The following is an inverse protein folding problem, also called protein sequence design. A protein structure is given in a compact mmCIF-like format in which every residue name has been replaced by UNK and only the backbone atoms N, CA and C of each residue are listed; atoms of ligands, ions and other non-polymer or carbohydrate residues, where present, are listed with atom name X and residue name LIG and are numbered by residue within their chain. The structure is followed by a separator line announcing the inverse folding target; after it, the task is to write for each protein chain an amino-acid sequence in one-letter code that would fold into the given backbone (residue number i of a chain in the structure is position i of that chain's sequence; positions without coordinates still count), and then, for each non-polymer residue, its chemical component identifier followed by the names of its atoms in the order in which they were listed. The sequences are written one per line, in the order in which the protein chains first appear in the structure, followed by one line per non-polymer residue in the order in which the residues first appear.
data_IF_836036244782
#
_entry.id   IF_836036244782
#
_cell.length_a   1.000
_cell.length_b   1.000
_cell.length_c   1.000
_cell.angle_alpha   90.00
_cell.angle_beta   90.00
_cell.angle_gamma   90.00
#
_symmetry.space_group_name_H-M   'P 1'
#
loop_
_entity.id
_entity.type
_entity.pdbx_description
1 polymer ?
#
# COMPACT_ATOMS: atom_id res chain seq x y z
N UNK A 1 -14.48 -28.46 58.37
CA UNK A 1 -15.09 -28.13 57.27
C UNK A 1 -14.93 -26.75 57.09
N UNK A 2 -14.48 -26.28 56.13
CA UNK A 2 -14.21 -24.55 55.42
C UNK A 2 -15.91 -24.33 55.81
N UNK A 3 -16.18 -23.09 56.52
CA UNK A 3 -17.54 -22.45 56.53
C UNK A 3 -17.47 -21.15 55.62
N UNK A 4 -17.05 -21.27 54.46
CA UNK A 4 -17.32 -19.78 53.40
C UNK A 4 -18.58 -19.74 53.81
N UNK A 5 -18.79 -18.26 53.78
CA UNK A 5 -20.09 -17.74 53.70
C UNK A 5 -20.87 -17.51 52.41
N UNK A 6 -22.17 -18.24 51.98
CA UNK A 6 -22.68 -18.38 50.63
C UNK A 6 -22.25 -17.26 49.73
N UNK A 7 -22.34 -15.75 50.16
CA UNK A 7 -22.06 -14.75 49.40
C UNK A 7 -20.13 -14.85 48.32
N UNK A 8 -19.58 -15.24 49.81
CA UNK A 8 -18.27 -15.46 49.53
C UNK A 8 -17.41 -16.19 48.40
N UNK A 9 -18.16 -17.49 48.81
CA UNK A 9 -18.48 -18.33 47.60
C UNK A 9 -18.69 -17.87 46.29
N UNK A 10 -20.01 -17.37 46.23
CA UNK A 10 -20.52 -16.70 44.75
C UNK A 10 -19.38 -16.10 44.48
N UNK A 11 -19.01 -15.08 45.00
CA UNK A 11 -18.11 -14.21 44.89
C UNK A 11 -17.17 -14.53 43.63
N UNK A 12 -16.32 -15.57 44.67
CA UNK A 12 -14.74 -16.59 44.32
C UNK A 12 -15.05 -17.42 43.05
N UNK A 13 -16.69 -17.69 42.91
CA UNK A 13 -16.86 -18.61 41.98
C UNK A 13 -16.87 -17.65 40.33
N UNK A 14 -17.68 -16.49 40.94
CA UNK A 14 -17.83 -15.54 39.75
C UNK A 14 -15.82 -14.64 39.08
N UNK A 15 -15.72 -14.39 40.11
CA UNK A 15 -14.01 -14.09 39.88
C UNK A 15 -13.18 -15.03 39.13
N UNK A 16 -13.48 -16.25 39.61
CA UNK A 16 -12.73 -17.44 39.06
C UNK A 16 -13.57 -18.27 37.79
N UNK A 17 -14.62 -17.63 37.46
CA UNK A 17 -15.37 -18.06 36.35
C UNK A 17 -14.56 -16.49 35.18
N UNK A 18 -14.56 -15.19 35.80
CA UNK A 18 -14.02 -14.07 34.52
C UNK A 18 -12.62 -14.49 34.68
N UNK A 19 -11.94 -15.19 35.50
CA UNK A 19 -10.52 -15.66 34.86
C UNK A 19 -10.06 -16.78 34.18
N UNK A 20 -11.29 -17.16 34.03
CA UNK A 20 -11.17 -18.84 33.16
C UNK A 20 -11.20 -17.94 31.28
N UNK A 21 -12.59 -16.63 31.56
CA UNK A 21 -13.12 -16.57 30.62
C UNK A 21 -11.92 -15.22 30.07
N UNK A 22 -10.92 -15.31 31.01
CA UNK A 22 -9.64 -14.04 30.51
C UNK A 22 -8.57 -15.22 29.73
N UNK A 23 -8.49 -16.41 30.29
CA UNK A 23 -7.76 -17.30 30.03
C UNK A 23 -7.99 -18.41 28.81
N UNK A 24 -9.26 -18.13 28.04
CA UNK A 24 -9.94 -18.98 27.03
C UNK A 24 -9.30 -18.25 25.43
N UNK A 25 -8.29 -18.85 24.76
CA UNK A 25 -7.94 -18.39 23.33
C UNK A 25 -9.24 -18.24 22.93
N UNK A 26 -8.85 -16.85 22.59
CA UNK A 26 -9.84 -15.66 21.70
C UNK A 26 -10.63 -16.91 20.47
N UNK A 27 -11.16 -17.76 20.31
CA UNK A 27 -11.68 -18.17 19.05
C UNK A 27 -13.02 -17.54 18.54
N UNK A 28 -13.36 -16.31 19.20
CA UNK A 28 -14.55 -15.75 19.00
C UNK A 28 -14.33 -14.34 17.82
N UNK A 29 -13.42 -14.46 17.43
CA UNK A 29 -13.65 -13.36 16.05
C UNK A 29 -14.58 -13.34 15.55
N UNK A 30 -15.17 -14.45 15.18
CA UNK A 30 -16.71 -14.30 14.56
C UNK A 30 -18.22 -13.88 15.43
N UNK A 31 -17.37 -13.28 16.90
CA UNK A 31 -18.34 -12.62 17.33
C UNK A 31 -18.23 -10.72 17.87
N UNK A 32 -16.62 -10.56 17.59
CA UNK A 32 -16.44 -9.73 17.74
C UNK A 32 -16.58 -8.27 16.38
N UNK A 33 -16.87 -8.86 15.36
CA UNK A 33 -16.34 -8.14 13.88
C UNK A 33 -15.32 -7.37 13.90
N UNK A 34 -15.22 -7.26 12.48
CA UNK A 34 -13.25 -6.88 12.26
C UNK A 34 -13.90 -4.55 12.06
N UNK A 35 -14.81 -4.43 12.06
CA UNK A 35 -15.00 -2.97 12.39
C UNK A 35 -14.21 -2.17 13.57
N UNK A 36 -13.45 -1.29 13.91
CA UNK A 36 -13.78 -0.64 14.90
C UNK A 36 -15.12 -0.29 16.10
N UNK A 37 -15.20 -0.24 17.39
CA UNK A 37 -16.36 -0.20 17.98
C UNK A 37 -17.25 0.61 17.60
N UNK A 38 -16.72 1.76 17.64
CA UNK A 38 -17.04 3.23 17.28
C UNK A 38 -18.13 2.84 16.13
N UNK A 39 -16.96 2.57 14.77
CA UNK A 39 -17.48 2.61 13.66
C UNK A 39 -18.94 1.23 13.52
N UNK A 40 -19.03 0.43 14.23
CA UNK A 40 -19.65 -0.57 14.37
C UNK A 40 -21.40 0.04 14.97
N UNK A 41 -21.02 1.08 16.23
CA UNK A 41 -21.88 1.88 16.86
C UNK A 41 -22.84 2.73 16.15
N UNK A 42 -21.74 3.47 15.51
CA UNK A 42 -21.88 4.80 14.57
C UNK A 42 -22.52 4.41 12.97
N UNK A 43 -21.79 3.65 12.02
CA UNK A 43 -22.07 3.95 10.88
C UNK A 43 -23.22 2.44 10.73
N UNK A 44 -23.93 3.20 9.45
CA UNK A 44 -24.78 2.44 8.93
C UNK A 44 -24.32 0.78 8.08
N UNK A 45 -25.19 -0.18 8.30
CA UNK A 45 -25.34 -1.29 7.96
C UNK A 45 -24.69 -1.14 5.83
N UNK A 46 -23.81 -1.80 5.76
CA UNK A 46 -23.82 -1.61 3.96
C UNK A 46 -25.01 -2.26 3.35
N UNK A 47 -25.53 -1.41 2.06
CA UNK A 47 -26.56 -1.58 1.19
C UNK A 47 -25.84 -2.19 0.14
N UNK A 48 -26.21 -3.37 -0.28
CA UNK A 48 -26.41 -3.97 -1.22
C UNK A 48 -26.76 -3.28 -2.91
N UNK A 49 -26.06 -2.62 -3.47
CA UNK A 49 -26.49 -1.90 -4.77
C UNK A 49 -26.51 -3.17 -5.81
N UNK A 50 -26.07 -3.68 -6.21
CA UNK A 50 -25.84 -4.97 -6.99
C UNK A 50 -25.06 -6.11 -6.34
N UNK A 51 -25.12 -7.28 -7.17
CA UNK A 51 -24.30 -8.91 -6.60
C UNK A 51 -22.63 -8.06 -6.90
N UNK A 52 -21.79 -6.77 -7.34
CA UNK A 52 -20.46 -6.52 -7.09
C UNK A 52 -20.33 -5.59 -6.59
N UNK A 53 -21.46 -4.94 -5.77
CA UNK A 53 -21.48 -3.40 -5.41
C UNK A 53 -22.09 -3.37 -3.99
N UNK A 54 -20.61 -2.99 -2.71
CA UNK A 54 -21.42 -2.63 -1.85
C UNK A 54 -21.10 -1.09 -1.14
N UNK A 55 -22.37 -0.55 -1.15
CA UNK A 55 -22.47 0.98 -0.66
C UNK A 55 -22.32 1.15 1.05
N UNK A 56 -21.78 2.08 1.21
CA UNK A 56 -22.24 3.30 2.97
C UNK A 56 -22.12 4.22 2.71
N UNK A 57 -23.00 4.86 3.35
CA UNK A 57 -23.59 6.29 3.32
C UNK A 57 -22.38 6.68 5.06
N UNK A 58 -21.15 7.54 4.28
CA UNK A 58 -19.93 7.88 5.32
C UNK A 58 -21.14 9.44 6.59
N UNK A 59 -22.03 9.63 5.34
CA UNK A 59 -22.51 10.50 6.08
C UNK A 59 -23.05 11.32 7.50
N UNK A 60 -22.78 12.62 8.06
CA UNK A 60 -22.72 12.25 9.34
C UNK A 60 -23.80 12.96 9.78
N UNK A 61 -24.86 12.67 10.39
CA UNK A 61 -26.27 12.72 10.51
C UNK A 61 -26.66 13.23 12.25
N UNK A 62 -27.91 13.05 12.52
CA UNK A 62 -28.65 13.62 13.98
C UNK A 62 -27.86 12.56 14.66
N UNK A 63 -28.20 11.36 14.18
CA UNK A 63 -27.64 10.32 15.28
C UNK A 63 -26.28 9.69 15.29
N UNK A 64 -25.72 10.24 13.89
CA UNK A 64 -23.80 10.26 13.92
C UNK A 64 -23.30 11.08 13.87
N UNK A 65 -22.39 10.80 14.84
CA UNK A 65 -21.40 12.23 14.13
C UNK A 65 -19.74 11.07 14.80
N UNK A 66 -18.51 11.95 13.57
CA UNK A 66 -17.54 11.45 14.25
C UNK A 66 -16.81 11.51 15.17
N UNK A 67 -16.45 10.95 15.98
CA UNK A 67 -15.52 10.81 17.20
C UNK A 67 -14.53 11.74 17.28
N UNK A 68 -14.17 12.76 18.28
CA UNK A 68 -12.99 13.64 18.06
C UNK A 68 -11.42 12.94 17.49
N UNK A 69 -10.88 13.61 16.35
CA UNK A 69 -9.73 13.48 16.04
C UNK A 69 -9.71 12.57 15.03
N UNK A 70 -11.12 12.43 14.84
CA UNK A 70 -11.75 11.77 13.53
C UNK A 70 -11.66 12.63 12.16
N UNK A 71 -11.81 12.46 11.17
CA UNK A 71 -12.51 13.48 10.20
C UNK A 71 -12.72 12.04 9.02
N UNK A 72 -13.27 13.12 7.88
CA UNK A 72 -13.81 12.00 7.08
C UNK A 72 -12.82 11.08 6.44
N UNK A 73 -11.90 11.39 5.91
CA UNK A 73 -10.81 11.21 5.33
C UNK A 73 -10.27 9.85 6.02
N UNK A 74 -9.78 9.95 7.05
CA UNK A 74 -9.52 9.10 8.34
C UNK A 74 -10.35 7.98 8.64
N UNK A 75 -11.77 8.52 8.30
CA UNK A 75 -12.74 7.03 8.45
C UNK A 75 -12.70 6.85 7.11
N UNK A 76 -12.89 6.99 6.29
CA UNK A 76 -12.32 6.22 4.71
C UNK A 76 -10.85 5.60 4.81
N UNK A 77 -10.35 6.34 5.06
CA UNK A 77 -8.86 5.15 5.33
C UNK A 77 -9.23 4.32 6.25
N UNK A 78 -9.80 3.87 7.46
CA UNK A 78 -9.32 2.73 8.53
C UNK A 78 -10.60 2.31 7.94
N UNK A 79 -12.01 2.74 7.22
CA UNK A 79 -12.77 1.43 6.77
C UNK A 79 -12.10 0.62 5.33
N UNK A 80 -10.94 1.42 4.47
CA UNK A 80 -11.03 0.71 3.64
C UNK A 80 -9.86 -0.08 3.97
N UNK A 81 -8.93 -0.24 5.05
CA UNK A 81 -8.12 -0.92 5.34
C UNK A 81 -8.51 -1.96 5.93
N UNK A 82 -9.83 -1.97 7.01
CA UNK A 82 -10.77 -2.94 7.34
C UNK A 82 -11.06 -3.95 6.29
N UNK A 83 -11.73 -3.37 5.41
CA UNK A 83 -12.48 -4.05 4.08
C UNK A 83 -11.61 -4.51 3.42
N UNK A 84 -9.84 -3.81 3.45
CA UNK A 84 -9.09 -4.78 2.25
C UNK A 84 -8.38 -5.91 2.94
N UNK A 85 -8.46 -5.66 3.97
CA UNK A 85 -7.66 -6.77 5.11
C UNK A 85 -8.79 -7.88 4.86
N UNK A 86 -9.96 -7.65 4.74
CA UNK A 86 -10.68 -8.56 4.81
C UNK A 86 -11.22 -9.91 3.63
N UNK A 87 -11.23 -8.58 2.23
CA UNK A 87 -11.53 -8.94 0.89
C UNK A 87 -10.45 -9.42 0.56
N UNK A 88 -9.14 -9.47 1.03
CA UNK A 88 -7.33 -10.21 0.80
C UNK A 88 -7.98 -11.67 1.06
N UNK A 89 -8.07 -11.96 2.75
CA UNK A 89 -8.34 -13.19 2.58
C UNK A 89 -9.23 -14.21 1.44
N UNK A 90 -10.04 -13.78 0.90
CA UNK A 90 -11.00 -14.47 -0.39
C UNK A 90 -9.74 -14.46 -1.63
N UNK A 91 -8.46 -14.29 -1.62
CA UNK A 91 -7.33 -14.31 -2.58
C UNK A 91 -7.58 -13.29 -3.53
N UNK A 92 -8.43 -11.99 -3.23
CA UNK A 92 -9.16 -10.86 -4.41
C UNK A 92 -7.66 -9.49 -3.78
N UNK A 93 -7.32 -8.49 -4.45
CA UNK A 93 -6.27 -8.04 -4.30
C UNK A 93 -6.74 -6.52 -4.99
N UNK A 94 -6.42 -5.22 -4.20
CA UNK A 94 -6.95 -4.37 -5.29
C UNK A 94 -5.74 -3.58 -5.97
N UNK A 95 -4.58 -4.10 -5.61
CA UNK A 95 -3.19 -3.64 -6.69
C UNK A 95 -3.40 -4.80 -7.77
N UNK A 96 -4.16 -5.76 -8.06
CA UNK A 96 -4.27 -6.70 -9.15
C UNK A 96 -5.45 -6.29 -10.16
N UNK A 97 -6.41 -5.59 -9.34
CA UNK A 97 -7.56 -4.74 -10.27
C UNK A 97 -8.63 -5.76 -9.68
N UNK A 98 -8.38 -6.20 -8.57
CA UNK A 98 -9.72 -6.90 -8.47
C UNK A 98 -10.99 -6.27 -8.27
N UNK A 99 -10.95 -5.28 -7.08
CA UNK A 99 -12.01 -4.72 -6.54
C UNK A 99 -11.34 -3.11 -6.60
N UNK A 100 -11.86 -2.28 -6.20
CA UNK A 100 -11.64 -0.63 -5.65
C UNK A 100 -12.61 -0.29 -5.10
N UNK A 101 -12.21 0.97 -3.95
CA UNK A 101 -12.63 2.05 -3.26
C UNK A 101 -12.94 3.37 -4.06
N UNK A 102 -14.20 3.51 -4.09
CA UNK A 102 -14.59 4.55 -4.70
C UNK A 102 -15.65 5.46 -3.59
N UNK A 103 -15.05 6.72 -3.43
CA UNK A 103 -15.71 7.33 -2.97
C UNK A 103 -16.66 9.14 -3.86
N UNK A 104 -17.56 9.22 -3.09
CA UNK A 104 -18.40 10.95 -3.95
C UNK A 104 -18.19 11.92 -3.10
N UNK A 105 -18.45 13.00 -3.78
CA UNK A 105 -19.01 14.22 -2.74
C UNK A 105 -19.82 14.11 -2.19
N UNK A 106 -20.89 13.45 -2.00
CA UNK A 106 -21.79 13.08 -1.02
C UNK A 106 -21.89 12.44 -0.14
N UNK A 107 -20.18 11.70 0.08
CA UNK A 107 -19.49 10.92 1.47
C UNK A 107 -20.17 9.54 1.08
N UNK A 108 -20.43 9.01 0.11
CA UNK A 108 -20.94 7.66 0.07
C UNK A 108 -19.50 7.09 -0.65
N UNK A 109 -19.19 6.03 0.46
CA UNK A 109 -18.59 5.21 -0.33
C UNK A 109 -18.86 3.54 -0.62
N UNK A 110 -18.03 3.37 -1.77
CA UNK A 110 -18.71 1.85 -2.31
C UNK A 110 -17.28 1.32 -2.55
N UNK A 111 -17.46 -0.37 -2.34
CA UNK A 111 -16.69 -1.42 -2.74
C UNK A 111 -17.03 -1.90 -4.16
N UNK A 112 -16.68 -1.83 -5.08
CA UNK A 112 -16.81 -2.52 -6.55
C UNK A 112 -15.95 -3.46 -6.95
N UNK A 113 -16.23 -5.46 -7.18
CA UNK A 113 -16.25 -6.05 -7.34
C UNK A 113 -15.67 -6.22 -9.13
N UNK A 114 -14.41 -5.93 -9.89
CA UNK A 114 -14.37 -5.95 -11.08
C UNK A 114 -13.44 -7.03 -11.80
N UNK A 115 -13.39 -7.80 -11.24
CA UNK A 115 -12.41 -8.71 -11.88
C UNK A 115 -13.62 -10.21 -12.08
N UNK A 116 -13.27 -10.56 -13.42
CA UNK A 116 -14.51 -12.34 -13.08
C UNK A 116 -14.18 -12.99 -12.13
N UNK A 117 -12.89 -13.08 -11.50
CA UNK A 117 -12.93 -13.60 -10.48
C UNK A 117 -13.59 -13.66 -9.31
N UNK A 118 -13.52 -11.82 -8.75
CA UNK A 118 -14.25 -11.29 -7.68
C UNK A 118 -15.56 -11.59 -8.06
N UNK A 119 -16.48 -11.29 -8.95
CA UNK A 119 -17.43 -11.67 -9.43
C UNK A 119 -18.00 -13.03 -9.32
N UNK A 120 -17.33 -13.98 -9.39
CA UNK A 120 -17.84 -15.57 -9.41
C UNK A 120 -17.78 -15.84 -8.08
N UNK A 121 -16.88 -15.06 -7.01
CA UNK A 121 -17.04 -15.89 -5.18
C UNK A 121 -18.34 -14.59 -4.85
N UNK A 122 -18.69 -13.53 -5.01
CA UNK A 122 -20.35 -13.50 -4.96
C UNK A 122 -20.16 -12.87 -3.41
N UNK A 123 -18.95 -12.03 -2.94
CA UNK A 123 -18.55 -11.52 -1.70
C UNK A 123 -19.71 -10.51 -1.13
N UNK A 124 -20.78 -11.10 -0.10
CA UNK A 124 -21.79 -10.54 0.85
C UNK A 124 -21.17 -9.52 1.89
N UNK A 125 -21.90 -8.97 2.60
CA UNK A 125 -21.48 -7.81 3.87
C UNK A 125 -20.85 -9.15 5.17
N UNK A 126 -22.18 -10.31 4.73
CA UNK A 126 -22.09 -10.93 5.55
C UNK A 126 -20.79 -11.81 5.93
N UNK A 127 -20.16 -12.43 4.89
CA UNK A 127 -18.60 -13.25 4.42
C UNK A 127 -17.52 -12.57 4.65
N UNK A 128 -17.89 -10.84 5.05
CA UNK A 128 -16.63 -10.04 5.68
C UNK A 128 -16.79 -9.75 7.16
N UNK A 129 -17.76 -10.24 7.73
CA UNK A 129 -18.00 -10.02 9.35
C UNK A 129 -17.54 -8.87 9.88
N UNK A 130 -17.78 -7.81 9.03
CA UNK A 130 -17.53 -6.72 9.38
C UNK A 130 -18.10 -5.68 11.22
N UNK A 131 -19.22 -6.36 11.06
CA UNK A 131 -20.35 -6.41 12.27
C UNK A 131 -20.46 -7.24 13.06
N UNK A 132 -20.00 -7.09 14.78
CA UNK A 132 -19.80 -8.47 15.23
C UNK A 132 -21.67 -8.75 15.64
N UNK A 133 -21.72 -10.20 16.31
CA UNK A 133 -23.00 -10.26 16.71
C UNK A 133 -23.37 -10.17 18.24
N UNK A 134 -22.05 -9.77 18.59
CA UNK A 134 -22.12 -9.69 19.75
C UNK A 134 -22.77 -8.06 20.23
N UNK A 135 -23.61 -7.92 21.31
CA UNK A 135 -24.41 -6.70 22.16
C UNK A 135 -23.30 -5.69 22.28
N UNK A 136 -22.64 -4.54 22.06
CA UNK A 136 -22.45 -3.52 22.70
C UNK A 136 -21.92 -3.40 23.52
N UNK A 137 -22.51 -3.43 24.89
CA UNK A 137 -22.76 -3.50 25.61
C UNK A 137 -21.80 -4.14 26.40
N UNK A 138 -21.54 -5.24 26.17
CA UNK A 138 -21.49 -6.88 26.38
C UNK A 138 -19.76 -6.84 26.13
N UNK A 139 -19.56 -6.20 24.77
CA UNK A 139 -18.14 -5.79 24.40
C UNK A 139 -17.54 -4.92 25.26
N UNK A 140 -17.85 -4.14 25.70
CA UNK A 140 -17.38 -2.96 26.26
C UNK A 140 -16.86 -3.91 27.33
N UNK A 141 -17.34 -4.32 27.98
CA UNK A 141 -16.72 -5.31 29.34
C UNK A 141 -15.79 -6.44 29.07
N UNK A 142 -15.86 -6.68 28.12
CA UNK A 142 -14.99 -7.97 27.75
C UNK A 142 -13.83 -7.32 27.02
N UNK A 143 -12.70 -8.17 27.24
CA UNK A 143 -10.99 -8.11 26.80
C UNK A 143 -10.78 -8.18 25.56
N UNK A 144 -11.06 -7.01 24.12
CA UNK A 144 -10.38 -7.22 22.87
C UNK A 144 -8.95 -7.46 22.49
N UNK A 145 -8.36 -7.70 23.45
CA UNK A 145 -6.82 -7.93 23.12
C UNK A 145 -6.40 -9.28 23.71
N UNK A 146 -5.88 -10.29 23.20
CA UNK A 146 -5.57 -11.31 23.87
C UNK A 146 -3.87 -11.00 24.49
N UNK A 147 -4.24 -12.07 25.68
CA UNK A 147 -3.23 -12.04 26.64
C UNK A 147 -1.74 -12.98 25.93
N UNK A 148 -0.69 -12.17 25.70
CA UNK A 148 0.50 -12.90 25.04
C UNK A 148 1.31 -13.34 26.26
N UNK A 149 0.62 -14.99 26.44
CA UNK A 149 1.50 -15.70 27.58
C UNK A 149 2.61 -15.90 27.09
N UNK A 150 3.70 -14.98 27.25
CA UNK A 150 5.37 -15.49 27.22
C UNK A 150 5.44 -15.64 28.60
N UNK A 151 5.63 -17.77 28.39
CA UNK A 151 6.36 -18.23 29.21
C UNK A 151 6.91 -19.55 28.12
N UNK A 152 7.95 -19.37 27.47
CA UNK A 152 8.24 -21.14 26.83
C UNK A 152 10.24 -21.20 26.76
N UNK A 153 10.33 -21.47 27.36
CA UNK A 153 12.18 -21.82 27.06
C UNK A 153 12.55 -22.77 26.12
N UNK A 154 11.62 -23.12 25.02
CA UNK A 154 11.82 -23.73 23.84
C UNK A 154 12.07 -23.42 22.81
N UNK A 155 13.61 -23.43 22.30
CA UNK A 155 14.34 -22.54 21.25
C UNK A 155 13.50 -22.00 20.06
N UNK A 156 13.35 -21.42 20.06
CA UNK A 156 12.76 -20.44 18.26
C UNK A 156 13.33 -19.87 17.13
N UNK A 157 13.06 -19.83 15.70
CA UNK A 157 13.24 -18.92 14.98
C UNK A 157 13.58 -17.49 14.86
N UNK A 158 14.50 -16.36 14.79
CA UNK A 158 14.19 -15.09 15.01
C UNK A 158 15.07 -14.75 13.78
N UNK A 159 13.63 -14.28 12.89
CA UNK A 159 14.51 -13.79 11.56
C UNK A 159 13.89 -12.05 11.52
N UNK A 160 15.31 -11.90 10.71
CA UNK A 160 14.96 -10.16 10.43
C UNK A 160 15.10 -10.21 8.88
N UNK A 161 13.75 -9.70 8.61
CA UNK A 161 13.59 -9.46 7.79
C UNK A 161 13.74 -7.68 6.86
N UNK A 162 14.68 -7.52 6.08
CA UNK A 162 14.15 -5.97 5.32
C UNK A 162 13.24 -6.18 4.43
N UNK A 163 12.70 -4.79 4.23
CA UNK A 163 11.38 -4.48 3.54
C UNK A 163 12.42 -4.01 2.16
N UNK A 164 12.10 -4.26 1.10
CA UNK A 164 13.07 -3.33 -0.36
C UNK A 164 11.86 -2.15 -0.38
N UNK A 165 11.69 -1.50 0.32
CA UNK A 165 11.53 0.04 0.08
C UNK A 165 11.66 0.59 -1.81
N UNK A 166 12.38 0.72 -1.65
CA UNK A 166 12.84 1.13 -3.13
C UNK A 166 12.26 0.36 -4.26
N UNK A 167 12.09 -0.87 -4.53
CA UNK A 167 11.56 -2.29 -5.03
C UNK A 167 9.61 -1.99 -5.08
N UNK A 168 9.23 -1.27 -4.42
CA UNK A 168 8.14 -1.20 -3.55
C UNK A 168 7.37 0.14 -4.73
N UNK A 169 8.81 0.97 -4.36
CA UNK A 169 8.07 2.14 -5.04
C UNK A 169 8.09 2.15 -6.50
N UNK A 170 9.07 1.28 -7.10
CA UNK A 170 9.45 0.86 -8.41
C UNK A 170 7.66 0.38 -9.09
N UNK A 171 7.45 -1.03 -8.20
CA UNK A 171 6.36 -1.65 -8.66
C UNK A 171 5.21 -0.82 -8.66
N UNK A 172 5.12 -0.15 -7.35
CA UNK A 172 4.08 1.26 -8.08
C UNK A 172 4.16 2.05 -8.89
N UNK A 173 4.39 2.47 -8.95
CA UNK A 173 5.19 3.53 -10.34
C UNK A 173 4.72 2.41 -11.49
N UNK A 174 5.39 1.34 -11.53
CA UNK A 174 4.75 0.79 -12.54
C UNK A 174 3.80 0.24 -12.95
N UNK A 175 3.06 0.10 -12.04
CA UNK A 175 1.46 -0.05 -11.90
C UNK A 175 0.60 1.06 -12.06
N UNK A 176 0.89 2.08 -11.89
CA UNK A 176 0.20 3.43 -11.96
C UNK A 176 0.94 3.74 -13.62
N UNK A 177 1.92 3.47 -14.27
CA UNK A 177 1.98 3.65 -15.84
C UNK A 177 0.65 2.79 -16.44
N UNK A 178 0.78 1.52 -15.84
CA UNK A 178 -0.13 0.79 -16.64
C UNK A 178 -2.13 1.20 -16.42
N UNK A 179 -2.17 1.31 -15.35
CA UNK A 179 -3.54 1.97 -14.56
C UNK A 179 -3.96 3.23 -15.36
N UNK A 180 -2.94 4.10 -15.21
CA UNK A 180 -3.36 6.04 -15.50
C UNK A 180 -4.07 5.73 -16.95
N UNK A 181 -3.79 4.92 -18.22
CA UNK A 181 -4.19 4.93 -20.04
C UNK A 181 -5.84 4.45 -19.51
N UNK A 182 -5.89 3.53 -18.79
CA UNK A 182 -7.18 2.71 -18.65
C UNK A 182 -7.77 3.71 -17.98
N UNK A 183 -7.60 4.43 -17.05
CA UNK A 183 -8.86 5.48 -16.31
C UNK A 183 -8.98 6.54 -17.26
N UNK A 184 -8.28 6.98 -18.05
CA UNK A 184 -7.99 8.22 -18.78
C UNK A 184 -8.49 7.62 -20.20
N UNK A 185 -8.85 6.51 -20.51
CA UNK A 185 -9.86 6.12 -21.53
C UNK A 185 -11.40 5.86 -20.83
N UNK A 186 -11.63 5.45 -19.90
CA UNK A 186 -12.60 5.40 -19.12
C UNK A 186 -13.33 6.84 -19.64
N UNK A 187 -12.73 7.89 -19.04
CA UNK A 187 -12.98 9.49 -18.54
C UNK A 187 -13.15 10.25 -20.55
N UNK A 188 -13.03 9.20 -21.49
CA UNK A 188 -12.41 9.48 -23.08
C UNK A 188 -11.81 10.12 -23.41
N UNK A 189 -10.53 10.46 -22.40
CA UNK A 189 -9.32 10.98 -22.30
C UNK A 189 -8.40 10.07 -23.36
N UNK A 190 -7.80 11.25 -24.32
CA UNK A 190 -6.64 10.47 -25.52
C UNK A 190 -5.65 10.46 -24.56
N UNK A 191 -5.35 9.07 -23.94
CA UNK A 191 -3.96 8.98 -23.59
C UNK A 191 -3.40 6.99 -24.13
N UNK A 192 -2.06 7.39 -24.40
CA UNK A 192 -1.90 6.26 -24.83
C UNK A 192 -0.64 5.23 -23.76
N UNK A 193 -0.57 4.09 -23.87
CA UNK A 193 0.41 3.53 -22.81
C UNK A 193 1.73 3.57 -23.23
N UNK A 194 2.11 3.86 -24.29
CA UNK A 194 3.92 4.88 -25.07
C UNK A 194 3.55 6.33 -24.17
N UNK A 195 3.09 7.23 -23.88
CA UNK A 195 2.95 8.28 -23.19
C UNK A 195 3.12 8.22 -22.29
N UNK A 196 3.16 7.69 -21.09
CA UNK A 196 2.76 7.27 -19.94
C UNK A 196 4.14 6.64 -19.28
N UNK A 197 4.96 7.25 -18.74
CA UNK A 197 5.90 6.68 -18.15
C UNK A 197 6.42 7.44 -16.61
N UNK A 198 7.31 6.36 -15.78
CA UNK A 198 7.80 6.76 -14.16
C UNK A 198 9.14 6.93 -14.71
N UNK A 199 10.26 7.01 -13.59
CA UNK A 199 11.48 7.62 -13.55
C UNK A 199 11.68 7.55 -12.16
N UNK A 200 12.64 7.62 -12.43
CA UNK A 200 13.61 8.28 -10.82
C UNK A 200 14.57 9.09 -11.30
N UNK A 201 15.41 10.15 -10.38
CA UNK A 201 16.93 10.77 -10.90
C UNK A 201 17.49 10.22 -9.86
N UNK A 202 18.87 9.73 -10.29
CA UNK A 202 19.97 9.34 -9.81
C UNK A 202 20.96 10.65 -9.52
N UNK A 203 21.64 11.17 -8.46
CA UNK A 203 22.73 12.15 -8.68
C UNK A 203 23.92 11.69 -7.94
N UNK A 204 25.04 11.58 -9.02
CA UNK A 204 26.18 10.96 -8.62
C UNK A 204 27.70 11.64 -8.61
N UNK A 205 28.14 11.84 -8.26
CA UNK A 205 29.58 12.74 -8.08
C UNK A 205 30.54 12.14 -8.54
N UNK A 206 31.21 12.15 -10.02
CA UNK A 206 32.11 11.51 -10.70
C UNK A 206 33.93 12.10 -10.00
N UNK A 207 34.80 11.25 -10.56
CA UNK A 207 36.09 11.70 -10.50
C UNK A 207 36.48 12.55 -11.83
N UNK A 208 35.54 12.97 -12.52
CA UNK A 208 35.76 13.26 -14.07
C UNK A 208 34.58 13.96 -14.37
N UNK A 209 34.36 14.81 -15.23
CA UNK A 209 33.10 15.25 -15.99
C UNK A 209 32.86 13.88 -16.65
N UNK A 210 31.13 13.51 -17.12
CA UNK A 210 31.13 12.32 -18.04
C UNK A 210 30.44 12.82 -19.13
N UNK A 211 30.53 12.19 -20.17
CA UNK A 211 29.66 12.42 -21.14
C UNK A 211 28.21 11.64 -21.53
N UNK A 212 27.34 12.39 -21.98
CA UNK A 212 26.06 12.00 -21.98
C UNK A 212 25.63 10.30 -22.94
N UNK A 213 26.59 10.34 -23.84
CA UNK A 213 26.56 9.19 -24.98
C UNK A 213 27.21 7.96 -23.95
N UNK A 214 27.90 8.36 -23.37
CA UNK A 214 28.80 7.02 -22.54
C UNK A 214 27.70 6.28 -21.63
N UNK A 215 27.19 7.86 -21.33
CA UNK A 215 25.85 6.98 -19.94
C UNK A 215 24.86 6.53 -20.72
N UNK A 216 24.26 6.67 -21.83
CA UNK A 216 23.23 6.21 -22.36
C UNK A 216 23.79 5.05 -23.29
N UNK A 217 24.88 4.97 -23.37
CA UNK A 217 25.57 3.33 -23.93
C UNK A 217 25.08 2.40 -22.71
N UNK A 218 25.84 2.59 -21.46
CA UNK A 218 26.23 2.15 -20.65
C UNK A 218 24.31 1.27 -19.88
N UNK A 219 23.67 2.65 -19.99
CA UNK A 219 22.32 2.27 -19.17
C UNK A 219 21.50 1.27 -20.46
N UNK A 220 21.34 2.22 -22.07
CA UNK A 220 20.52 1.12 -22.79
C UNK A 220 21.02 -0.43 -22.43
N UNK A 221 22.34 -0.87 -22.19
CA UNK A 221 22.11 -2.43 -21.88
C UNK A 221 21.52 -3.14 -20.96
N UNK A 222 21.27 -2.24 -19.98
CA UNK A 222 20.63 -2.33 -18.76
C UNK A 222 19.06 -2.15 -18.66
N UNK A 223 18.72 -2.02 -20.20
CA UNK A 223 17.05 -1.20 -20.59
C UNK A 223 16.85 -0.26 -19.44
N UNK A 224 17.98 1.14 -19.20
CA UNK A 224 16.93 1.82 -19.00
C UNK A 224 17.76 3.11 -19.77
N UNK A 225 16.47 4.38 -20.19
CA UNK A 225 16.36 4.83 -21.02
C UNK A 225 17.20 6.16 -20.11
N UNK A 226 18.23 6.90 -20.73
CA UNK A 226 18.57 7.93 -19.98
C UNK A 226 17.41 9.08 -20.55
N UNK A 227 17.20 9.86 -19.77
CA UNK A 227 16.04 10.93 -20.12
C UNK A 227 16.37 12.28 -20.03
N UNK A 228 16.86 12.92 -19.06
CA UNK A 228 17.73 13.96 -18.43
C UNK A 228 18.89 13.98 -18.00
N UNK A 229 20.05 14.58 -18.68
CA UNK A 229 21.10 14.27 -18.19
C UNK A 229 21.61 16.29 -17.86
N UNK A 230 21.81 16.20 -16.43
CA UNK A 230 22.32 18.21 -16.02
C UNK A 230 23.51 17.72 -15.70
N UNK A 231 24.61 18.25 -15.43
CA UNK A 231 25.86 18.08 -14.84
C UNK A 231 26.61 19.67 -14.63
N UNK A 232 27.09 19.56 -13.35
CA UNK A 232 27.65 20.98 -12.97
C UNK A 232 29.15 20.17 -12.41
N UNK A 233 30.11 20.51 -13.41
CA UNK A 233 31.29 20.35 -13.03
C UNK A 233 31.53 18.44 -12.98
N UNK A 234 31.84 18.08 -11.70
CA UNK A 234 32.16 16.32 -11.69
C UNK A 234 30.90 16.12 -10.77
N UNK A 235 29.76 16.64 -10.74
CA UNK A 235 28.52 15.96 -10.37
C UNK A 235 27.42 16.44 -11.40
N UNK A 236 26.97 15.09 -11.33
CA UNK A 236 25.66 14.93 -12.93
C UNK A 236 24.54 14.35 -11.87
N UNK A 237 23.00 15.11 -12.19
CA UNK A 237 22.40 14.27 -12.32
C UNK A 237 21.32 13.63 -13.00
N UNK A 238 21.25 12.24 -13.54
CA UNK A 238 20.70 11.58 -14.15
C UNK A 238 19.64 11.26 -14.15
N UNK A 239 18.67 11.61 -14.85
CA UNK A 239 16.95 11.25 -14.65
C UNK A 239 17.09 10.08 -15.56
N UNK A 240 16.50 8.89 -14.87
CA UNK A 240 16.12 7.69 -15.97
C UNK A 240 15.06 6.84 -15.76
N UNK A 241 14.14 6.73 -16.81
CA UNK A 241 12.79 6.10 -16.90
C UNK A 241 13.08 4.29 -16.91
N UNK A 242 12.05 4.08 -16.07
CA UNK A 242 12.14 2.67 -16.04
C UNK A 242 11.70 2.73 -17.78
N UNK A 243 12.13 1.65 -18.29
CA UNK A 243 11.84 0.93 -19.62
C UNK A 243 11.46 -0.53 -19.57
N UNK A 244 10.55 -0.81 -20.58
CA UNK A 244 9.90 -2.05 -20.38
C UNK A 244 11.19 -3.38 -19.78
N UNK A 245 12.07 -3.42 -19.15
CA UNK A 245 13.02 -4.27 -19.08
C UNK A 245 13.05 -4.98 -17.65
N UNK A 246 13.31 -6.24 -18.29
CA UNK A 246 12.80 -7.54 -17.47
C UNK A 246 12.83 -7.37 -15.61
N UNK A 247 11.97 -7.63 -14.89
CA UNK A 247 12.26 -8.10 -13.48
C UNK A 247 13.78 -8.78 -13.45
N UNK A 248 14.89 -8.19 -12.76
CA UNK A 248 16.17 -8.55 -12.29
C UNK A 248 16.35 -9.62 -11.90
N UNK A 249 17.12 -10.68 -12.35
CA UNK A 249 16.17 -12.20 -12.04
C UNK A 249 16.63 -12.07 -10.66
N UNK A 250 17.79 -11.05 -9.97
CA UNK A 250 18.33 -11.51 -8.83
C UNK A 250 17.83 -10.62 -7.84
N UNK A 251 16.55 -9.78 -8.56
CA UNK A 251 15.41 -9.46 -7.09
C UNK A 251 16.55 -8.32 -6.57
N UNK A 252 17.29 -7.36 -6.98
CA UNK A 252 17.74 -6.13 -6.95
C UNK A 252 17.16 -4.98 -7.32
N UNK A 253 16.94 -3.42 -6.83
CA UNK A 253 16.34 -2.55 -6.88
C UNK A 253 16.94 -1.81 -8.44
N UNK A 254 16.24 -1.19 -8.85
CA UNK A 254 17.29 -0.40 -10.42
C UNK A 254 18.41 0.36 -9.88
N UNK A 255 17.71 1.00 -8.97
CA UNK A 255 19.26 2.20 -8.08
C UNK A 255 20.86 1.05 -7.83
N UNK A 256 20.03 -0.09 -7.09
CA UNK A 256 21.50 -0.45 -6.65
C UNK A 256 21.77 -1.38 -8.31
N UNK A 257 20.95 -1.37 -9.33
CA UNK A 257 21.96 -2.01 -10.40
C UNK A 257 22.77 -1.29 -11.21
N UNK A 258 21.86 0.52 -11.10
CA UNK A 258 22.69 1.38 -11.72
C UNK A 258 24.09 1.69 -10.88
N UNK A 259 23.87 1.61 -9.27
CA UNK A 259 24.73 1.44 -8.62
C UNK A 259 26.15 0.85 -8.63
N UNK A 260 25.94 -0.27 -9.02
CA UNK A 260 26.91 -1.73 -9.30
C UNK A 260 27.39 -1.35 -10.81
N UNK A 261 26.68 -0.27 -11.27
CA UNK A 261 27.36 -0.59 -12.93
C UNK A 261 28.12 0.84 -12.81
N UNK A 262 27.21 1.84 -12.02
CA UNK A 262 28.64 3.22 -12.13
C UNK A 262 29.91 2.88 -11.40
N UNK A 263 30.19 1.90 -10.30
CA UNK A 263 30.94 1.50 -9.47
C UNK A 263 31.89 0.21 -10.49
N UNK A 264 31.49 0.06 -11.46
CA UNK A 264 32.67 -1.49 -12.13
C UNK A 264 33.69 -0.89 -12.30
N UNK A 265 34.76 -1.59 -12.18
CA UNK A 265 36.00 -1.48 -12.64
C UNK A 265 36.43 -0.84 -13.57
N UNK A 266 35.35 -1.67 -14.89
CA UNK A 266 35.77 -1.05 -16.55
C UNK A 266 34.64 -0.44 -16.71
N UNK A 267 34.39 1.17 -16.25
CA UNK A 267 34.11 2.08 -16.57
C UNK A 267 35.31 3.13 -16.79
N UNK A 268 35.26 3.50 -17.52
CA UNK A 268 35.99 5.03 -17.93
C UNK A 268 36.09 5.75 -17.01
N UNK A 269 35.03 6.21 -15.41
CA UNK A 269 35.10 7.47 -14.60
C UNK A 269 34.62 6.30 -13.31
N UNK A 270 34.86 6.54 -12.16
CA UNK A 270 35.10 6.15 -10.93
C UNK A 270 33.88 7.01 -10.31
N UNK A 271 33.35 6.70 -9.66
CA UNK A 271 32.03 7.16 -8.92
C UNK A 271 32.82 7.11 -6.94
N UNK A 272 32.53 8.12 -6.40
CA UNK A 272 32.57 8.43 -5.13
C UNK A 272 31.65 7.33 -4.20
N UNK A 273 32.33 6.66 -2.75
CA UNK A 273 31.58 6.10 -2.21
C UNK A 273 30.57 6.71 -1.48
N UNK A 274 29.07 6.48 -2.15
CA UNK A 274 28.23 7.44 -1.06
C UNK A 274 27.42 9.02 -1.80
N UNK A 275 28.12 8.51 -2.88
CA UNK A 275 27.67 9.83 -3.76
C UNK A 275 26.32 9.71 -4.99
N UNK A 276 26.24 8.43 -4.62
CA UNK A 276 24.73 8.00 -5.84
C UNK A 276 23.38 7.84 -4.49
N UNK A 277 22.71 9.25 -4.79
CA UNK A 277 21.14 8.78 -4.37
C UNK A 277 20.15 8.88 -5.20
N UNK A 278 19.29 7.96 -5.36
CA UNK A 278 18.27 8.16 -5.40
C UNK A 278 17.29 9.27 -5.22
N UNK A 279 16.51 10.58 -6.35
CA UNK A 279 16.10 11.13 -5.66
C UNK A 279 15.34 11.33 -6.97
N UNK A 280 13.75 12.24 -6.41
CA UNK A 280 12.96 12.63 -7.36
C UNK A 280 12.31 11.55 -7.85
N UNK A 281 11.45 10.45 -7.68
CA UNK A 281 10.52 9.49 -8.34
C UNK A 281 9.49 10.53 -8.77
N UNK A 282 9.07 10.51 -10.17
CA UNK A 282 8.52 10.63 -10.80
C UNK A 282 7.50 9.84 -11.88
N UNK A 283 6.61 10.60 -12.06
CA UNK A 283 5.44 9.84 -13.18
C UNK A 283 5.31 11.39 -14.44
N UNK A 284 5.32 11.00 -15.77
CA UNK A 284 5.06 11.69 -16.66
C UNK A 284 3.60 10.94 -17.42
N UNK A 285 2.76 11.84 -17.82
CA UNK A 285 1.38 11.51 -18.68
C UNK A 285 1.30 12.42 -19.76
N UNK A 286 1.51 12.31 -21.10
CA UNK A 286 1.46 12.94 -22.11
C UNK A 286 -0.32 12.55 -22.69
N UNK A 287 -0.68 14.07 -22.48
CA UNK A 287 -2.73 13.91 -23.18
C UNK A 287 -2.41 14.24 -24.36
N UNK A 288 -3.05 13.66 -25.27
CA UNK A 288 -3.43 14.27 -26.83
C UNK A 288 -4.63 15.20 -26.73
N UNK A 289 -4.54 16.48 -26.99
CA UNK A 289 -6.15 17.02 -27.12
C UNK A 289 -6.70 16.47 -28.66
N UNK A 290 -7.84 16.08 -29.02
CA UNK A 290 -8.92 16.10 -30.23
C UNK A 290 -8.67 17.45 -30.94
N UNK A 291 -8.69 17.34 -31.99
CA UNK A 291 -8.25 18.35 -33.20
C UNK A 291 -10.04 19.45 -32.61
N UNK A 292 -11.12 18.55 -32.46
CA UNK A 292 -12.11 19.14 -32.73
C UNK A 292 -12.28 20.40 -30.99
N UNK A 293 -11.70 19.92 -30.13
CA UNK A 293 -11.34 20.71 -28.97
C UNK A 293 -10.33 21.45 -29.29
N UNK A 294 -9.21 21.53 -29.73
CA UNK A 294 -8.50 22.17 -30.02
C UNK A 294 -9.00 23.90 -30.14
N UNK A 295 -9.86 24.26 -31.03
CA UNK A 295 -10.72 25.52 -31.13
C UNK A 295 -11.45 26.05 -30.43
N UNK A 296 -12.00 25.23 -29.12
CA UNK A 296 -12.73 25.70 -28.13
C UNK A 296 -12.13 25.82 -27.50
N UNK A 297 -11.68 26.91 -26.27
CA UNK A 297 -11.19 26.90 -24.79
C UNK A 297 -11.30 26.46 -23.64
N UNK A 298 -13.31 26.61 -23.82
CA UNK A 298 -14.15 25.88 -22.89
C UNK A 298 -13.80 24.50 -22.57
N UNK A 299 -14.12 23.60 -24.15
CA UNK A 299 -14.21 22.13 -24.19
C UNK A 299 -12.65 21.69 -24.05
N UNK A 300 -11.80 22.90 -24.48
CA UNK A 300 -10.26 22.41 -24.18
C UNK A 300 -9.66 22.49 -22.57
N UNK A 301 -10.03 23.19 -21.74
CA UNK A 301 -10.50 23.13 -20.14
C UNK A 301 -10.84 22.16 -19.40
N UNK A 302 -12.28 22.09 -19.99
CA UNK A 302 -13.13 20.59 -19.47
C UNK A 302 -12.06 20.08 -19.36
N UNK A 303 -11.81 19.06 -20.79
CA UNK A 303 -11.08 18.22 -20.91
C UNK A 303 -9.67 17.77 -20.05
N UNK A 304 -9.11 19.29 -19.88
CA UNK A 304 -7.79 19.63 -19.30
C UNK A 304 -7.99 19.07 -17.93
N UNK A 305 -9.25 19.59 -17.33
CA UNK A 305 -9.37 19.37 -15.94
C UNK A 305 -9.68 17.96 -15.66
N UNK A 306 -10.78 16.95 -16.06
CA UNK A 306 -10.66 15.88 -16.23
C UNK A 306 -9.56 14.81 -15.91
N UNK A 307 -8.40 15.30 -17.15
CA UNK A 307 -7.55 14.65 -17.09
C UNK A 307 -6.71 14.97 -15.68
N UNK A 308 -6.46 16.25 -14.87
CA UNK A 308 -6.12 16.47 -14.08
C UNK A 308 -6.55 15.82 -13.04
N UNK A 309 -7.85 15.83 -12.94
CA UNK A 309 -8.55 15.13 -11.59
C UNK A 309 -8.02 13.72 -11.52
N UNK A 310 -8.18 12.96 -12.49
CA UNK A 310 -7.20 11.73 -12.54
C UNK A 310 -6.45 10.96 -12.37
N UNK A 311 -5.28 12.38 -12.58
CA UNK A 311 -3.80 12.09 -12.48
C UNK A 311 -3.10 12.85 -10.77
N UNK A 312 -4.39 13.84 -10.09
CA UNK A 312 -4.70 14.19 -8.84
C UNK A 312 -5.38 13.00 -7.79
N UNK A 313 -6.35 12.32 -8.38
CA UNK A 313 -6.36 11.40 -7.73
C UNK A 313 -5.48 10.11 -7.17
N UNK A 314 -3.58 10.18 -7.84
CA UNK A 314 -3.16 9.23 -7.62
C UNK A 314 -2.26 9.02 -6.27
N UNK A 315 -2.75 8.27 -5.52
CA UNK A 315 -2.23 8.02 -3.74
C UNK A 315 -0.93 8.53 -3.75
N UNK A 316 0.14 9.54 -3.24
CA UNK A 316 1.24 9.39 -2.60
C UNK A 316 2.38 10.19 -4.01
N UNK A 317 1.29 10.99 -4.70
CA UNK A 317 1.78 11.97 -6.08
C UNK A 317 1.32 13.01 -5.96
N UNK A 318 1.92 14.54 -6.06
CA UNK A 318 1.88 15.64 -5.78
C UNK A 318 0.93 15.99 -7.37
N UNK A 319 0.64 17.20 -6.79
CA UNK A 319 -0.05 17.74 -7.97
C UNK A 319 0.01 18.06 -9.35
N UNK A 320 -0.68 17.38 -10.28
CA UNK A 320 0.66 16.98 -11.95
C UNK A 320 0.74 18.80 -12.21
N UNK A 321 1.97 18.90 -12.37
CA UNK A 321 2.61 19.81 -12.79
C UNK A 321 2.72 20.13 -14.84
N UNK A 322 2.70 20.90 -15.34
CA UNK A 322 2.59 21.03 -17.05
C UNK A 322 3.78 21.84 -17.60
N UNK A 323 4.43 20.64 -17.96
CA UNK A 323 5.66 20.79 -18.70
C UNK A 323 5.61 22.12 -19.92
N UNK A 324 6.82 22.33 -20.17
CA UNK A 324 7.10 23.54 -21.01
C UNK A 324 7.03 23.17 -22.69
N UNK A 325 7.29 21.37 -22.89
CA UNK A 325 7.18 21.29 -24.10
C UNK A 325 5.89 20.56 -24.30
N UNK A 326 4.68 21.39 -23.69
CA UNK A 326 3.59 21.09 -24.20
C UNK A 326 3.16 21.79 -25.51
N UNK A 327 2.86 21.14 -26.34
CA UNK A 327 2.17 21.24 -28.09
C UNK A 327 0.40 22.04 -27.96
N UNK A 328 0.10 22.30 -28.75
CA UNK A 328 -1.22 22.97 -28.89
C UNK A 328 -2.27 21.64 -29.25
N UNK A 329 -1.49 20.23 -29.23
CA UNK A 329 -1.86 19.18 -29.72
C UNK A 329 -1.76 18.39 -29.02
N UNK A 330 -0.55 18.51 -26.90
CA UNK A 330 -0.11 17.62 -26.44
C UNK A 330 0.07 18.51 -25.21
N UNK A 331 -0.57 18.22 -24.18
CA UNK A 331 -0.16 18.54 -22.68
C UNK A 331 0.54 17.75 -22.36
N UNK A 332 2.01 17.63 -21.37
CA UNK A 332 2.88 16.69 -20.90
C UNK A 332 2.39 16.91 -19.05
N UNK A 333 1.95 16.55 -18.56
CA UNK A 333 1.86 16.35 -17.40
C UNK A 333 2.61 15.79 -16.03
N UNK A 334 3.57 16.54 -15.44
CA UNK A 334 4.62 15.65 -14.50
C UNK A 334 3.78 15.81 -13.03
N UNK A 335 4.43 14.58 -12.51
CA UNK A 335 4.06 14.30 -10.99
C UNK A 335 4.90 13.72 -10.53
N UNK A 336 5.51 14.19 -9.19
CA UNK A 336 5.92 13.44 -8.47
C UNK A 336 6.00 12.79 -6.82
N UNK A 337 6.46 11.92 -6.41
CA UNK A 337 6.57 11.58 -4.92
C UNK A 337 7.35 12.30 -4.30
N UNK A 338 6.68 13.54 -3.30
CA UNK A 338 7.43 14.12 -2.43
C UNK A 338 8.17 13.11 -0.98
N UNK A 339 9.10 13.57 -0.15
CA UNK A 339 9.66 13.05 0.51
C UNK A 339 8.95 12.26 1.80
N UNK A 340 8.05 13.29 2.05
CA UNK A 340 6.72 13.11 2.85
C UNK A 340 6.07 11.75 2.77
N UNK A 341 5.81 11.69 1.68
CA UNK A 341 4.59 10.61 0.97
C UNK A 341 5.49 9.08 0.60
N UNK A 342 7.08 9.28 0.00
CA UNK A 342 7.94 7.78 0.41
C UNK A 342 7.47 7.01 1.71
N UNK A 343 8.09 8.43 2.83
CA UNK A 343 8.43 7.91 4.03
C UNK A 343 6.72 7.48 4.64
N UNK A 344 5.85 8.32 4.26
CA UNK A 344 3.94 7.24 4.25
C UNK A 344 3.95 5.79 3.84
N UNK A 345 4.35 6.35 1.91
CA UNK A 345 4.12 4.53 1.39
C UNK A 345 5.19 3.40 2.20
N UNK A 346 6.62 3.89 2.81
CA UNK A 346 7.44 3.11 3.68
C UNK A 346 6.99 2.50 4.47
N UNK A 347 6.29 2.94 5.35
CA UNK A 347 5.66 2.72 6.47
C UNK A 347 4.57 1.51 6.56
N UNK A 348 3.36 2.18 5.17
CA UNK A 348 2.60 1.17 4.89
C UNK A 348 3.02 -0.11 4.25
N UNK A 349 4.06 -0.14 3.17
CA UNK A 349 4.88 -1.34 3.29
C UNK A 349 4.95 -1.88 3.84
N UNK A 350 5.76 -1.84 4.90
CA UNK A 350 5.85 -2.52 5.91
C UNK A 350 4.97 -3.32 6.96
N UNK A 351 3.73 -2.23 6.77
CA UNK A 351 2.71 -2.89 7.64
C UNK A 351 1.98 -3.45 6.99
N UNK A 352 1.93 -3.72 5.42
CA UNK A 352 1.22 -4.88 4.82
C UNK A 352 2.16 -5.44 4.42
N UNK A 353 3.23 -5.57 4.55
CA UNK A 353 4.37 -6.95 4.13
C UNK A 353 4.37 -8.24 5.96
N UNK A 354 4.04 -7.11 6.89
CA UNK A 354 3.54 -7.58 8.06
C UNK A 354 2.57 -8.37 8.30
N UNK A 355 0.74 -7.81 7.53
CA UNK A 355 -0.05 -8.49 7.54
C UNK A 355 0.10 -9.25 7.11
N UNK A 356 1.27 -9.82 5.93
CA UNK A 356 0.80 -10.81 5.05
C UNK A 356 1.80 -12.06 6.23
N UNK A 357 3.11 -12.00 6.72
CA UNK A 357 3.30 -12.48 7.36
C UNK A 357 2.71 -13.14 8.97
N UNK A 358 1.90 -12.33 9.25
CA UNK A 358 1.08 -12.75 10.10
C UNK A 358 0.34 -13.78 9.94
N UNK A 359 -0.29 -13.36 8.58
CA UNK A 359 -1.37 -14.51 7.46
C UNK A 359 -0.77 -15.94 7.54
N UNK A 360 0.46 -15.69 6.99
CA UNK A 360 1.19 -16.80 6.56
C UNK A 360 1.47 -17.82 7.86
N UNK A 361 2.09 -16.99 8.84
CA UNK A 361 2.72 -17.85 9.99
C UNK A 361 1.60 -18.46 11.02
N UNK A 362 -0.21 -17.88 10.80
CA UNK A 362 -1.20 -18.37 11.25
C UNK A 362 -1.74 -19.06 10.51
N UNK A 363 -1.24 -19.41 8.95
CA UNK A 363 -1.67 -20.37 8.39
C UNK A 363 -0.61 -21.56 8.36
N UNK A 364 0.49 -21.25 8.98
CA UNK A 364 1.45 -22.22 9.41
C UNK A 364 1.21 -23.12 10.73
N UNK A 365 0.13 -22.07 11.51
CA UNK A 365 -0.03 -23.17 12.94
C UNK A 365 1.18 -22.86 13.89
N UNK A 366 1.99 -22.09 14.25
CA UNK A 366 2.70 -21.39 15.36
C UNK A 366 2.02 -20.86 16.26
N UNK A 367 2.35 -21.59 16.94
CA UNK A 367 1.70 -21.27 18.46
C UNK A 367 2.30 -19.72 18.90
N UNK A 368 1.94 -18.80 19.07
CA UNK A 368 2.20 -17.50 19.45
C UNK A 368 3.56 -16.72 18.55
N UNK A 369 3.22 -16.33 17.47
CA UNK A 369 4.45 -16.08 16.80
C UNK A 369 4.73 -14.16 17.53
N UNK A 370 5.99 -14.14 17.62
CA UNK A 370 6.39 -12.24 17.43
C UNK A 370 6.63 -11.85 16.79
N UNK A 371 5.77 -10.87 15.94
CA UNK A 371 5.77 -10.14 14.72
C UNK A 371 6.11 -8.87 14.70
N UNK A 372 7.50 -8.05 14.93
CA UNK A 372 7.37 -6.81 15.10
C UNK A 372 8.30 -5.99 13.86
N UNK A 373 7.90 -4.72 14.01
CA UNK A 373 8.44 -3.78 13.07
C UNK A 373 10.25 -3.01 13.94
N UNK A 374 11.20 -2.84 13.81
CA UNK A 374 12.40 -2.15 14.30
C UNK A 374 11.58 -1.01 14.08
N UNK A 375 12.16 -0.20 14.99
CA UNK A 375 12.40 0.87 15.27
C UNK A 375 13.24 2.32 14.26
N UNK A 376 12.71 2.94 13.43
CA UNK A 376 13.73 3.46 12.69
C UNK A 376 14.20 2.98 10.90
N UNK A 377 13.71 1.86 11.13
CA UNK A 377 14.14 0.73 10.04
C UNK A 377 13.40 0.32 8.90
N UNK A 378 13.41 -0.22 8.03
CA UNK A 378 12.38 -0.81 7.31
C UNK A 378 12.47 -2.51 7.22
N UNK A 379 12.78 -2.48 8.49
CA UNK A 379 12.76 -4.42 8.90
C UNK A 379 12.14 -4.85 9.86
N UNK A 380 11.72 -5.96 9.72
CA UNK A 380 10.40 -6.62 10.36
C UNK A 380 11.27 -8.18 10.92
N UNK A 381 10.99 -8.14 12.53
CA UNK A 381 11.76 -8.94 13.35
C UNK A 381 10.60 -10.04 13.60
N UNK A 382 11.08 -11.32 12.72
CA UNK A 382 10.21 -12.19 13.56
C UNK A 382 10.39 -13.27 13.90
N UNK A 383 9.73 -13.90 15.00
CA UNK A 383 10.13 -14.84 16.08
C UNK A 383 8.95 -15.96 16.09
N UNK A 384 9.47 -17.21 15.99
CA UNK A 384 8.72 -18.34 15.86
C UNK A 384 9.08 -19.17 16.95
N UNK A 385 8.49 -19.19 18.04
CA UNK A 385 9.05 -20.13 19.03
C UNK A 385 8.47 -21.63 18.74
N UNK A 386 9.07 -22.55 18.92
CA UNK A 386 8.81 -24.04 18.84
C UNK A 386 9.04 -24.37 17.58
N UNK A 387 9.94 -23.39 16.35
CA UNK A 387 10.10 -24.06 15.20
C UNK A 387 11.19 -24.73 15.03
N UNK A 388 11.42 -25.68 15.23
CA UNK A 388 13.03 -26.20 15.22
C UNK A 388 13.51 -26.74 13.89
N UNK A 389 13.49 -26.32 12.70
CA UNK A 389 13.64 -26.16 11.44
C UNK A 389 13.73 -24.55 10.94
N UNK A 390 14.44 -24.02 10.21
CA UNK A 390 14.78 -23.07 9.67
C UNK A 390 13.86 -23.02 8.24
N UNK A 391 14.03 -24.05 7.66
CA UNK A 391 13.30 -24.64 5.92
C UNK A 391 12.24 -24.30 5.98
N UNK A 392 11.29 -24.67 6.78
CA UNK A 392 9.86 -24.39 6.82
C UNK A 392 9.51 -22.53 6.69
N UNK A 393 10.01 -21.62 7.77
CA UNK A 393 9.97 -20.23 7.97
C UNK A 393 10.25 -19.57 6.69
N UNK A 394 11.28 -20.47 5.83
CA UNK A 394 11.83 -19.52 4.59
C UNK A 394 10.76 -19.33 3.54
N UNK A 395 9.75 -20.68 3.67
CA UNK A 395 9.06 -20.50 2.69
C UNK A 395 7.95 -20.02 2.94
N UNK A 396 7.70 -19.42 4.35
CA UNK A 396 6.58 -18.35 4.46
C UNK A 396 7.28 -16.89 4.03
N UNK A 397 8.24 -16.62 3.98
CA UNK A 397 8.98 -15.46 3.36
C UNK A 397 8.75 -15.61 1.62
N UNK A 398 9.57 -16.13 1.21
CA UNK A 398 9.34 -15.99 -0.29
C UNK A 398 8.28 -16.40 -0.93
#
# INVERSE_FOLDING_TARGET
MYNFSAWKLALILTVLLFSILYLLPTTYDKLYGYLPLWMQEGLPVFDVVDDHTLKISLKETDEFRYPSGKNYRKVVNELSDVLDSQINKFGLSEAEGDYIFETTADREFYVRFLSEKAKTKKITVGDLNLYGSMPVALRRMLPDSRLKQGLDLAGGVHLVLEVDVEKSIEAMIRNRVDVIPSRMRTEKIRCRKGNVYGGFSVQATFDKPVNQDDLENQFADIGLGLYRFEQEGNKAVISVRYADVADSEDGASTSQVISKRLRDEKTLWKVSPGSIEVTDYWLKASVSIPTNRIADVVKKEEYLSTAKGILNNLRYFNEPSEESSSSDTQIVYRIRIDSDQITEYKNESIDQVRTVLDQRVDAFGVASPSIRREANRPRIVVELPGAKDSSGPLRIVK
#
